data_IF_298792241319
#
_entry.id   IF_298792241319
#
_cell.length_a   1.000
_cell.length_b   1.000
_cell.length_c   1.000
_cell.angle_alpha   90.00
_cell.angle_beta   90.00
_cell.angle_gamma   90.00
#
_symmetry.space_group_name_H-M   'P 1'
#
loop_
_entity.id
_entity.type
_entity.pdbx_description
1 polymer ?
#
# COMPACT_ATOMS: atom_id res chain seq x y z
N UNK A 1 -14.30 -1.91 13.85
CA UNK A 1 -13.66 -2.97 14.06
C UNK A 1 -12.11 -2.79 14.93
N UNK A 2 -12.51 -3.45 16.16
CA UNK A 2 -10.75 -3.47 17.46
C UNK A 2 -9.57 -3.83 16.68
N UNK A 3 -8.63 -3.14 16.58
CA UNK A 3 -7.68 -3.84 15.58
C UNK A 3 -6.84 -4.69 17.66
N UNK A 4 -6.19 -6.00 16.57
CA UNK A 4 -6.02 -6.54 18.02
C UNK A 4 -4.46 -6.10 18.36
N UNK A 5 -3.66 -5.20 17.76
CA UNK A 5 -2.32 -4.78 18.13
C UNK A 5 -2.31 -3.47 18.64
N UNK A 6 -1.53 -2.90 19.49
CA UNK A 6 -1.08 -1.46 20.01
C UNK A 6 -0.22 -0.80 19.05
N UNK A 7 0.17 -1.24 17.87
CA UNK A 7 1.15 -0.81 16.90
C UNK A 7 0.31 0.66 16.31
N UNK A 8 1.13 1.41 16.44
CA UNK A 8 0.62 2.72 15.71
C UNK A 8 0.93 2.99 14.30
N UNK A 9 1.65 2.17 13.57
CA UNK A 9 1.51 2.69 12.26
C UNK A 9 2.20 0.41 11.89
N UNK A 10 1.40 0.42 10.70
CA UNK A 10 1.44 -0.92 9.72
C UNK A 10 1.95 -0.71 8.35
N UNK A 11 3.15 -0.91 7.99
CA UNK A 11 3.55 -0.43 6.73
C UNK A 11 4.62 -2.33 5.61
N UNK A 12 4.26 -1.89 4.30
CA UNK A 12 4.67 -2.76 3.85
C UNK A 12 6.09 -2.21 2.43
N UNK A 13 6.42 -2.67 2.28
CA UNK A 13 7.49 -2.60 0.85
C UNK A 13 7.14 -3.12 -0.32
N UNK A 14 6.86 -3.10 -1.24
CA UNK A 14 5.81 -3.05 -2.83
C UNK A 14 7.19 -2.92 -3.72
N UNK A 15 7.65 -3.63 -4.64
CA UNK A 15 7.87 -3.24 -5.86
C UNK A 15 6.98 -1.88 -6.54
N UNK A 16 7.19 -0.81 -6.99
CA UNK A 16 6.58 0.23 -7.80
C UNK A 16 5.86 -0.88 -9.34
N UNK A 17 6.69 -1.69 -9.67
CA UNK A 17 6.47 -2.05 -11.20
C UNK A 17 5.06 -3.35 -10.80
N UNK A 18 4.76 -3.70 -9.20
CA UNK A 18 3.93 -5.01 -8.86
C UNK A 18 2.82 -4.18 -8.86
N UNK A 19 1.75 -3.98 -9.70
CA UNK A 19 0.60 -3.28 -9.98
C UNK A 19 -0.64 -4.37 -9.19
N UNK A 20 -0.23 -5.57 -9.40
CA UNK A 20 -1.14 -6.15 -8.67
C UNK A 20 -0.94 -6.06 -7.70
N UNK A 21 0.03 -6.01 -6.59
CA UNK A 21 0.30 -6.04 -5.23
C UNK A 21 -0.30 -4.95 -4.39
N UNK A 22 0.15 -3.57 -5.51
CA UNK A 22 0.04 -2.47 -4.96
C UNK A 22 -2.06 -2.10 -4.65
N UNK A 23 -2.40 -2.54 -5.81
CA UNK A 23 -3.79 -2.44 -6.10
C UNK A 23 -4.33 -3.27 -5.14
N UNK A 24 -4.33 -4.14 -4.50
CA UNK A 24 -4.82 -5.09 -3.03
C UNK A 24 -4.43 -4.58 -1.84
N UNK A 25 -3.59 -4.15 -1.89
CA UNK A 25 -3.01 -3.06 -0.52
C UNK A 25 -3.96 -1.77 -0.46
N UNK A 26 -3.71 -0.56 -1.46
CA UNK A 26 -4.69 -0.38 -1.47
C UNK A 26 -6.23 -0.18 -1.37
N UNK A 27 -6.21 -1.25 -2.06
CA UNK A 27 -8.22 -1.84 -1.53
C UNK A 27 -8.40 -2.59 0.00
N UNK A 28 -7.42 -2.61 0.17
CA UNK A 28 -7.20 -3.18 1.88
C UNK A 28 -6.72 -1.73 2.67
N UNK A 29 -6.43 -0.83 1.97
CA UNK A 29 -6.73 0.70 2.63
C UNK A 29 -5.15 1.02 2.87
N UNK A 30 -4.44 0.62 2.63
CA UNK A 30 -2.82 1.19 2.24
C UNK A 30 -2.75 2.47 1.38
N UNK A 31 -1.89 3.43 2.06
CA UNK A 31 -1.62 4.40 1.43
C UNK A 31 -0.59 4.55 0.84
N UNK A 32 0.04 4.86 -0.45
CA UNK A 32 1.75 5.10 -0.48
C UNK A 32 2.57 6.49 -0.11
N UNK A 33 3.32 6.15 0.06
CA UNK A 33 4.20 7.18 1.29
C UNK A 33 5.22 7.70 0.28
N UNK A 34 5.62 6.96 -0.86
CA UNK A 34 7.39 6.97 -1.18
C UNK A 34 7.97 5.99 -1.58
N UNK A 35 8.80 6.46 -2.48
CA UNK A 35 9.58 5.07 -2.95
C UNK A 35 11.16 5.27 -2.36
N UNK A 36 11.96 4.37 -2.14
CA UNK A 36 13.39 3.98 -1.91
C UNK A 36 14.08 3.31 -2.81
N UNK A 37 14.65 4.41 -3.49
CA UNK A 37 15.45 4.27 -5.14
C UNK A 37 16.12 3.14 -4.59
N UNK A 38 16.49 1.95 -5.26
CA UNK A 38 17.71 1.03 -4.97
C UNK A 38 17.81 0.70 -3.50
N UNK A 39 16.57 0.26 -3.04
CA UNK A 39 16.69 -0.13 -1.90
C UNK A 39 16.50 -2.01 -1.43
N UNK A 40 16.52 -2.10 -3.09
CA UNK A 40 15.84 -3.91 -2.18
C UNK A 40 16.86 -4.83 -3.28
N UNK A 41 17.63 -5.48 -3.22
CA UNK A 41 18.93 -6.69 -4.32
C UNK A 41 17.68 -7.88 -4.52
N UNK A 42 17.07 -7.68 -5.63
CA UNK A 42 16.63 -9.00 -6.19
C UNK A 42 16.54 -9.09 -7.89
N UNK A 43 17.04 -10.55 -7.52
CA UNK A 43 17.02 -11.10 -9.45
C UNK A 43 19.19 -10.77 -9.81
N UNK A 44 19.62 -10.30 -9.04
CA UNK A 44 20.89 -9.77 -9.33
C UNK A 44 20.74 -7.99 -9.92
N UNK A 45 19.77 -7.28 -9.46
CA UNK A 45 19.73 -5.95 -9.64
C UNK A 45 19.00 -5.14 -8.38
N UNK A 46 19.74 -3.97 -8.40
CA UNK A 46 19.23 -2.98 -7.54
C UNK A 46 17.82 -2.71 -8.04
N UNK A 47 16.43 -2.84 -7.03
CA UNK A 47 15.01 -2.60 -7.29
C UNK A 47 14.72 -1.25 -6.29
N UNK A 48 14.28 -0.30 -7.03
CA UNK A 48 13.04 0.45 -5.79
C UNK A 48 12.29 0.16 -5.19
N UNK A 49 11.61 0.59 -3.84
CA UNK A 49 11.01 -0.59 -2.98
C UNK A 49 9.92 1.35 -2.69
N UNK A 50 8.63 0.20 -2.61
CA UNK A 50 7.68 1.39 -2.68
C UNK A 50 6.79 1.04 -1.35
N UNK A 51 7.08 2.17 -0.76
CA UNK A 51 6.89 2.01 1.03
C UNK A 51 4.95 2.38 0.95
N UNK A 52 4.50 1.52 1.50
CA UNK A 52 2.40 1.88 1.53
C UNK A 52 2.46 1.49 3.16
N UNK A 53 1.89 2.17 3.68
CA UNK A 53 1.44 1.96 5.01
C UNK A 53 -0.32 2.56 5.44
N UNK A 54 -0.43 2.09 6.34
CA UNK A 54 -1.68 2.48 7.29
C UNK A 54 -1.74 2.81 8.65
N UNK A 55 -2.15 3.76 9.25
CA UNK A 55 -1.84 4.85 10.60
C UNK A 55 -3.19 4.16 11.33
N UNK A 56 -2.89 3.82 12.36
CA UNK A 56 -3.99 3.76 13.66
C UNK A 56 -5.08 4.72 13.53
N UNK A 57 -4.75 5.50 13.36
CA UNK A 57 -6.13 6.70 13.05
C UNK A 57 -6.56 6.69 12.04
N UNK A 58 -5.95 5.69 10.87
CA UNK A 58 -6.86 5.55 9.72
C UNK A 58 -8.08 4.61 9.97
N UNK A 59 -8.15 4.02 11.04
CA UNK A 59 -8.83 2.51 11.41
C UNK A 59 -10.48 2.49 11.08
N UNK A 60 -10.81 4.08 11.03
CA UNK A 60 -12.23 4.14 11.27
C UNK A 60 -12.40 4.46 9.47
N UNK A 61 -11.72 4.84 8.49
CA UNK A 61 -11.63 4.78 6.91
C UNK A 61 -12.17 3.94 6.09
N UNK A 62 -10.65 2.79 6.51
CA UNK A 62 -10.29 1.43 5.75
C UNK A 62 -11.78 0.38 5.72
N UNK A 63 -13.03 0.83 6.48
CA UNK A 63 -14.32 -0.25 5.99
C UNK A 63 -15.50 0.04 5.30
N UNK A 64 -15.01 0.57 4.44
CA UNK A 64 -16.17 0.77 3.26
C UNK A 64 -15.94 1.88 2.36
N UNK A 65 -15.02 2.07 1.41
CA UNK A 65 -15.35 2.43 0.45
C UNK A 65 -15.06 1.71 -0.72
N UNK A 66 -15.13 0.97 -1.88
CA UNK A 66 -14.92 1.09 -3.16
C UNK A 66 -15.06 2.17 -3.42
N UNK A 67 -14.12 2.80 -4.17
CA UNK A 67 -14.23 3.82 -5.01
C UNK A 67 -14.77 3.23 -6.35
N UNK A 68 -15.66 3.79 -7.19
CA UNK A 68 -15.99 3.32 -8.65
C UNK A 68 -15.19 3.29 -8.89
N UNK A 69 -14.41 2.38 -9.80
CA UNK A 69 -13.87 2.21 -11.18
C UNK A 69 -14.43 3.04 -11.76
N UNK A 70 -13.91 4.74 -12.14
CA UNK A 70 -14.29 5.47 -13.21
C UNK A 70 -14.00 4.56 -14.38
N UNK A 71 -15.19 4.39 -14.54
CA UNK A 71 -15.42 4.17 -16.22
C UNK A 71 -14.77 4.42 -17.35
N UNK A 72 -13.29 4.08 -17.61
CA UNK A 72 -12.78 5.15 -19.23
C UNK A 72 -14.03 4.84 -19.90
N UNK A 73 -14.52 5.85 -20.49
CA UNK A 73 -15.33 6.30 -21.75
C UNK A 73 -14.56 6.20 -22.75
N UNK A 74 -14.46 5.30 -23.76
CA UNK A 74 -13.90 5.66 -25.18
C UNK A 74 -13.92 7.03 -25.76
#
# INVERSE_FOLDING_TARGET
>A
MRSATEAHRLWLGVFPENLRARLAYESAGFISEGVARGAAFFGGVQRDEMIMAILRADGAKASGRSRPIAATTL
#
